data_IF_817150723821
#
_entry.id   IF_817150723821
#
_cell.length_a   1.000
_cell.length_b   1.000
_cell.length_c   1.000
_cell.angle_alpha   90.00
_cell.angle_beta   90.00
_cell.angle_gamma   90.00
#
_symmetry.space_group_name_H-M   'P 1'
#
loop_
_entity.id
_entity.type
_entity.pdbx_description
1 polymer ?
#
# COMPACT_ATOMS: atom_id res chain seq x y z
N UNK A 1 -7.28 -3.06 2.55
CA UNK A 1 -6.95 -2.88 1.37
C UNK A 1 -7.72 -2.13 -0.05
N UNK A 2 -9.04 -3.16 -0.17
CA UNK A 2 -9.98 -2.48 -1.31
C UNK A 2 -10.79 -1.37 -1.57
N UNK A 3 -10.83 -0.46 -0.06
CA UNK A 3 -11.52 0.62 0.42
C UNK A 3 -10.16 1.53 -0.21
N UNK A 4 -8.77 1.30 -0.53
CA UNK A 4 -7.60 2.22 -0.83
C UNK A 4 -7.42 2.11 -2.14
N UNK A 5 -8.00 1.29 -2.94
CA UNK A 5 -7.65 0.87 -3.83
C UNK A 5 -8.73 1.08 -5.26
N UNK A 6 -8.07 1.19 -6.54
CA UNK A 6 -8.86 1.47 -7.66
C UNK A 6 -9.88 0.76 -7.82
N UNK A 7 -9.29 -0.90 -7.96
CA UNK A 7 -10.25 -1.82 -8.30
C UNK A 7 -9.54 -3.20 -8.14
N UNK A 8 -9.77 -3.99 -8.46
CA UNK A 8 -9.48 -5.65 -8.33
C UNK A 8 -9.09 -6.25 -9.65
N UNK A 9 -8.09 -7.05 -9.75
CA UNK A 9 -7.01 -7.71 -10.87
C UNK A 9 -7.96 -9.00 -11.54
N UNK A 10 -8.79 -9.17 -12.56
CA UNK A 10 -9.18 -10.00 -13.74
C UNK A 10 -7.94 -11.48 -13.03
N UNK A 11 -6.93 -11.08 -13.69
CA UNK A 11 -5.37 -11.79 -14.01
C UNK A 11 -5.06 -12.55 -12.38
N UNK A 12 -5.25 -11.90 -11.29
CA UNK A 12 -4.56 -12.44 -9.81
C UNK A 12 -5.92 -12.29 -8.99
N UNK A 13 -6.63 -13.48 -9.23
CA UNK A 13 -7.98 -13.88 -8.26
C UNK A 13 -7.55 -14.55 -6.81
N UNK A 14 -8.46 -14.09 -6.02
CA UNK A 14 -8.02 -15.17 -4.58
C UNK A 14 -9.08 -15.94 -3.98
N UNK A 15 -8.76 -17.32 -4.32
CA UNK A 15 -9.88 -18.70 -4.03
C UNK A 15 -10.68 -18.51 -2.67
N UNK A 16 -10.05 -18.41 -1.62
CA UNK A 16 -10.91 -18.20 -0.50
C UNK A 16 -11.51 -16.81 -0.18
N UNK A 17 -11.43 -16.19 -0.92
CA UNK A 17 -12.63 -15.21 -1.05
C UNK A 17 -12.69 -15.07 -2.74
N UNK A 18 -13.92 -16.11 -2.76
CA UNK A 18 -14.99 -16.23 -3.42
C UNK A 18 -14.09 -15.85 -4.95
N UNK A 19 -12.76 -16.30 -5.24
CA UNK A 19 -12.33 -15.70 -6.42
C UNK A 19 -12.31 -14.46 -6.63
N UNK A 20 -12.54 -13.05 -5.90
CA UNK A 20 -12.55 -11.74 -6.06
C UNK A 20 -10.64 -11.92 -6.35
N UNK A 21 -10.64 -10.42 -7.39
CA UNK A 21 -9.55 -10.23 -7.63
C UNK A 21 -8.90 -9.52 -6.41
N UNK A 22 -7.49 -9.84 -6.88
CA UNK A 22 -6.21 -8.62 -5.72
C UNK A 22 -6.71 -7.30 -5.64
N UNK A 23 -6.85 -6.51 -5.19
CA UNK A 23 -6.65 -4.86 -4.86
C UNK A 23 -5.97 -4.25 -5.80
N UNK A 24 -6.33 -3.51 -6.47
CA UNK A 24 -4.57 -2.69 -7.72
C UNK A 24 -5.32 -1.19 -7.63
N UNK A 25 -3.89 -0.40 -7.58
CA UNK A 25 -3.95 0.65 -7.98
C UNK A 25 -4.38 1.23 -6.35
N UNK A 26 -3.47 1.73 -5.52
CA UNK A 26 -3.25 2.12 -4.58
C UNK A 26 -3.45 3.91 -4.81
N UNK A 27 -4.79 4.01 -4.34
CA UNK A 27 -5.06 5.52 -4.75
C UNK A 27 -4.75 6.56 -3.44
N UNK A 28 -3.68 7.56 -3.97
CA UNK A 28 -3.16 8.24 -2.77
C UNK A 28 -4.87 9.52 -2.14
N UNK A 29 -6.00 9.67 -3.12
CA UNK A 29 -6.96 10.59 -2.78
C UNK A 29 -7.74 9.30 -1.45
N UNK A 30 -7.81 8.41 -2.04
CA UNK A 30 -8.47 7.31 -0.85
C UNK A 30 -7.50 6.94 0.44
N UNK A 31 -6.20 7.23 0.07
CA UNK A 31 -5.45 6.78 1.44
C UNK A 31 -5.36 7.60 2.40
N UNK A 32 -5.65 9.43 1.39
CA UNK A 32 -5.08 10.47 2.85
C UNK A 32 -6.72 10.63 2.97
N UNK A 33 -7.78 10.67 2.66
CA UNK A 33 -9.43 11.34 3.25
C UNK A 33 -9.56 10.14 4.00
N UNK A 34 -9.47 8.52 3.94
CA UNK A 34 -9.92 7.89 4.88
C UNK A 34 -8.83 7.40 5.81
N UNK A 35 -7.79 8.16 5.80
CA UNK A 35 -6.84 7.90 6.93
C UNK A 35 -6.69 6.34 6.84
N UNK A 36 -6.89 5.47 6.04
CA UNK A 36 -6.35 3.73 6.07
C UNK A 36 -4.87 4.03 5.15
N UNK A 37 -4.10 3.10 5.63
CA UNK A 37 -2.60 3.04 5.20
C UNK A 37 -2.38 1.91 4.80
N UNK A 38 -1.68 1.86 3.48
CA UNK A 38 -1.40 0.05 2.92
C UNK A 38 -1.04 -0.47 4.14
N UNK A 39 -1.25 -2.12 3.76
CA UNK A 39 -0.99 -3.16 5.27
C UNK A 39 0.51 -3.36 3.94
N UNK A 40 1.51 -3.76 4.52
CA UNK A 40 2.68 -4.78 3.69
C UNK A 40 3.56 -5.81 4.75
N UNK A 41 3.31 -6.65 4.41
CA UNK A 41 4.14 -7.95 4.81
C UNK A 41 5.15 -7.87 4.66
N UNK A 42 6.50 -7.98 5.14
CA UNK A 42 7.42 -7.64 4.73
C UNK A 42 8.34 -8.61 5.84
N UNK A 43 9.88 -8.87 5.12
CA UNK A 43 11.17 -9.77 6.22
C UNK A 43 11.48 -8.84 6.74
N UNK A 44 11.77 -9.06 8.14
CA UNK A 44 12.64 -8.11 9.21
C UNK A 44 13.92 -8.27 9.09
N UNK A 45 14.96 -7.57 8.41
CA UNK A 45 16.56 -7.74 7.84
C UNK A 45 17.12 -7.55 9.20
N UNK A 46 18.07 -8.08 9.78
CA UNK A 46 18.73 -7.90 11.36
C UNK A 46 19.73 -6.38 10.96
N UNK A 47 19.80 -5.40 12.07
CA UNK A 47 20.31 -4.41 11.70
C UNK A 47 21.70 -4.26 11.58
N UNK A 48 22.34 -5.21 11.40
CA UNK A 48 24.24 -5.60 11.05
C UNK A 48 24.30 -6.02 9.80
N UNK A 49 24.97 -5.84 9.13
CA UNK A 49 24.90 -6.01 7.78
C UNK A 49 25.95 -7.80 7.59
N UNK A 50 25.43 -8.18 6.99
CA UNK A 50 25.70 -10.14 6.83
C UNK A 50 24.87 -10.86 7.75
N UNK A 51 24.02 -10.43 8.53
CA UNK A 51 23.41 -11.45 9.22
C UNK A 51 21.74 -11.89 8.31
N UNK A 52 21.26 -10.92 7.93
CA UNK A 52 19.99 -11.50 6.97
C UNK A 52 18.81 -11.07 7.62
N UNK A 53 17.88 -12.06 7.49
CA UNK A 53 16.77 -12.01 7.94
C UNK A 53 16.34 -12.51 9.38
N UNK A 54 15.96 -11.81 10.27
CA UNK A 54 15.69 -12.81 11.22
C UNK A 54 14.18 -12.68 12.04
N UNK A 55 13.63 -12.10 11.23
CA UNK A 55 11.58 -12.41 11.41
C UNK A 55 10.94 -11.83 10.50
N UNK A 56 9.83 -12.07 10.58
CA UNK A 56 8.57 -11.16 9.38
C UNK A 56 7.84 -10.53 10.63
N UNK A 57 6.97 -9.47 9.51
CA UNK A 57 5.77 -8.75 10.11
C UNK A 57 5.13 -8.12 9.53
N UNK A 58 4.22 -6.84 9.77
CA UNK A 58 3.32 -6.24 8.83
C UNK A 58 4.05 -4.84 9.61
N UNK A 59 3.99 -4.39 8.80
CA UNK A 59 4.83 -2.73 8.63
C UNK A 59 3.19 -1.84 7.47
N UNK A 60 3.54 -0.42 8.08
CA UNK A 60 2.75 0.56 7.11
C UNK A 60 3.96 1.65 6.89
N UNK A 61 3.73 2.02 5.01
CA UNK A 61 4.12 3.43 4.81
C UNK A 61 4.21 4.16 5.68
N UNK A 62 4.84 5.47 6.22
CA UNK A 62 4.49 6.92 6.69
C UNK A 62 3.17 7.08 6.05
N UNK A 63 2.39 7.59 6.53
CA UNK A 63 1.32 8.64 5.90
C UNK A 63 1.92 9.96 4.73
N UNK A 64 2.91 10.70 5.53
CA UNK A 64 3.54 11.77 4.79
C UNK A 64 3.73 11.40 3.59
N UNK A 65 4.29 10.41 3.43
CA UNK A 65 4.55 10.04 1.91
C UNK A 65 3.04 9.94 0.94
N UNK A 66 2.03 9.89 1.22
CA UNK A 66 0.74 10.33 0.17
C UNK A 66 0.44 11.47 0.34
N UNK A 67 0.55 11.96 1.58
CA UNK A 67 0.38 14.23 2.02
C UNK A 67 1.26 14.46 0.67
N UNK A 68 2.66 14.40 1.08
CA UNK A 68 3.55 14.97 0.01
C UNK A 68 3.44 14.86 -1.79
N UNK A 69 2.37 13.50 -1.54
CA UNK A 69 2.35 13.12 -3.12
C UNK A 69 1.18 13.71 -3.76
N UNK A 70 -0.11 13.87 -2.85
CA UNK A 70 -1.37 14.46 -3.19
C UNK A 70 -0.78 15.65 -2.90
N UNK A 71 -0.11 16.70 -2.51
CA UNK A 71 0.24 17.83 -2.59
C UNK A 71 1.11 17.91 -4.06
N UNK A 72 1.80 17.30 -4.05
CA UNK A 72 2.24 16.93 -5.61
C UNK A 72 1.38 16.99 -6.81
N UNK A 73 0.40 16.70 -6.64
CA UNK A 73 -0.94 16.06 -7.76
C UNK A 73 -1.51 17.52 -7.69
N UNK A 74 -1.96 18.14 -6.18
CA UNK A 74 -2.59 19.59 -6.89
C UNK A 74 -2.01 20.19 -7.81
N UNK A 75 -0.36 20.78 -7.13
CA UNK A 75 0.36 21.98 -7.49
C UNK A 75 0.95 21.49 -8.72
N UNK A 76 0.39 20.00 -9.90
CA UNK A 76 0.62 20.02 -11.43
C UNK A 76 -0.18 19.78 -12.13
N UNK A 77 -1.84 19.98 -11.03
CA UNK A 77 -2.71 19.77 -11.91
C UNK A 77 -4.17 20.10 -11.87
N UNK A 78 -4.23 20.75 -10.64
CA UNK A 78 -5.38 21.86 -10.12
C UNK A 78 -4.90 23.70 -9.72
N UNK A 79 -3.68 23.32 -9.95
CA UNK A 79 -3.47 24.81 -10.17
C UNK A 79 -2.93 25.81 -11.41
#
# INVERSE_FOLDING_TARGET
MYEITEGESQSFQIPILDFRGSPQGIDILKVCEKQILPQINTGIAHKKSGIGQVGAGLVNPPMKCFEDALQAYVDKYCD
#
